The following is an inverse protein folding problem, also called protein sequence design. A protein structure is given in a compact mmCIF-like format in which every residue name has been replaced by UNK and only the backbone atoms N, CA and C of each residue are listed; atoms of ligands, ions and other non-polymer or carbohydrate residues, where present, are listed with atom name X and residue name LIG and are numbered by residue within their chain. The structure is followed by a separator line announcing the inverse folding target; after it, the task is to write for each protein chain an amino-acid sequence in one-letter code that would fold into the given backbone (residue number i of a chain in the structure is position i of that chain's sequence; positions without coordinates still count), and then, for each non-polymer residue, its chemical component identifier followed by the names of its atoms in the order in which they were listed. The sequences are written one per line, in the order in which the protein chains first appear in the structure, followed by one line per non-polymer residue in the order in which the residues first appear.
data_IF_839472753973
#
_entry.id   IF_839472753973
#
_cell.length_a   1.000
_cell.length_b   1.000
_cell.length_c   1.000
_cell.angle_alpha   90.00
_cell.angle_beta   90.00
_cell.angle_gamma   90.00
#
_symmetry.space_group_name_H-M   'P 1'
#
loop_
_entity.id
_entity.type
_entity.pdbx_description
1 polymer ?
#
# COMPACT_ATOMS: atom_id res chain seq x y z
N UNK A 1 -6.66 9.52 2.39
CA UNK A 1 -5.14 9.46 2.72
C UNK A 1 -4.02 8.11 1.63
N UNK A 2 -3.15 9.11 1.50
CA UNK A 2 -2.42 7.36 0.86
C UNK A 2 -0.67 7.53 1.05
N UNK A 3 -0.32 6.48 1.43
CA UNK A 3 0.50 5.99 1.23
C UNK A 3 1.70 5.67 0.17
N UNK A 4 2.82 6.22 -0.28
CA UNK A 4 3.82 5.81 -1.13
C UNK A 4 4.99 5.31 -0.55
N UNK A 5 4.95 3.56 -0.44
CA UNK A 5 6.46 3.31 -0.40
C UNK A 5 7.30 3.29 -1.73
N UNK A 6 8.21 4.01 -1.70
CA UNK A 6 8.69 4.07 -2.65
C UNK A 6 10.03 3.37 -2.90
N UNK A 7 10.79 3.30 -4.29
CA UNK A 7 12.56 2.97 -3.95
C UNK A 7 12.80 4.60 -4.89
N UNK A 8 14.42 4.63 -4.33
CA UNK A 8 15.16 5.55 -5.13
C UNK A 8 14.83 5.72 -6.49
N UNK A 9 15.01 4.39 -7.69
CA UNK A 9 14.46 4.17 -8.86
C UNK A 9 13.09 4.71 -9.13
N UNK A 10 12.26 4.42 -8.38
CA UNK A 10 11.23 5.02 -9.40
C UNK A 10 10.15 6.43 -7.77
N UNK A 11 10.62 7.44 -8.18
CA UNK A 11 10.09 8.41 -7.53
C UNK A 11 8.58 8.47 -7.32
N UNK A 12 8.80 8.76 -5.52
CA UNK A 12 6.79 9.01 -5.30
C UNK A 12 6.40 10.17 -6.09
N UNK A 13 6.89 11.25 -6.26
CA UNK A 13 6.41 12.45 -7.20
C UNK A 13 5.60 12.04 -8.72
N UNK A 14 6.46 11.13 -9.27
CA UNK A 14 5.74 10.28 -10.07
C UNK A 14 4.37 9.73 -10.09
N UNK A 15 4.61 8.91 -9.11
CA UNK A 15 3.36 7.84 -8.88
C UNK A 15 2.13 8.88 -8.27
N UNK A 16 2.96 9.76 -7.67
CA UNK A 16 1.47 10.81 -6.91
C UNK A 16 0.75 11.37 -8.11
N UNK A 17 1.36 11.95 -9.46
CA UNK A 17 0.97 12.28 -10.36
C UNK A 17 -0.17 11.84 -11.27
N UNK A 18 0.78 10.58 -11.07
CA UNK A 18 0.48 9.49 -11.69
C UNK A 18 -1.16 8.89 -11.78
N UNK A 19 -1.05 8.02 -10.32
CA UNK A 19 -2.04 7.62 -9.29
C UNK A 19 -3.49 8.31 -9.10
N UNK A 20 -2.57 9.85 -8.32
CA UNK A 20 -3.72 11.19 -7.88
C UNK A 20 -3.94 11.89 -8.34
N UNK A 21 -3.22 12.31 -9.55
CA UNK A 21 -3.17 13.33 -10.21
C UNK A 21 -2.88 15.00 -9.09
N UNK A 22 -1.73 14.74 -8.12
CA UNK A 22 -1.14 15.44 -7.34
C UNK A 22 0.38 15.74 -7.38
N UNK A 23 0.74 16.33 -7.86
CA UNK A 23 2.27 16.93 -7.27
C UNK A 23 2.74 16.91 -5.97
N UNK A 24 2.29 17.10 -5.35
CA UNK A 24 2.54 16.93 -3.84
C UNK A 24 2.15 15.45 -3.19
N UNK A 25 3.87 15.34 -2.61
CA UNK A 25 3.62 14.25 -2.08
C UNK A 25 4.50 14.33 -0.33
N UNK A 26 4.09 14.37 -0.07
CA UNK A 26 4.93 14.74 1.66
C UNK A 26 5.84 13.47 2.26
N UNK A 27 6.80 14.28 1.85
CA UNK A 27 7.93 13.16 2.50
C UNK A 27 8.18 12.64 4.14
N UNK A 28 8.26 11.52 4.57
CA UNK A 28 7.88 11.17 6.01
C UNK A 28 9.84 10.37 6.42
N UNK A 29 10.30 10.95 7.41
CA UNK A 29 11.75 11.07 6.84
C UNK A 29 12.38 10.05 8.18
N UNK A 30 10.99 9.94 9.73
CA UNK A 30 10.89 9.25 10.92
C UNK A 30 9.36 8.72 11.06
N UNK A 31 9.95 7.27 11.46
CA UNK A 31 8.23 6.91 12.55
C UNK A 31 8.24 6.97 13.53
N UNK A 32 7.71 8.05 14.26
CA UNK A 32 7.27 8.08 15.31
C UNK A 32 5.81 8.37 15.63
N UNK A 33 5.18 8.50 17.28
CA UNK A 33 4.12 8.81 17.35
C UNK A 33 3.63 10.29 17.25
N UNK A 34 4.48 11.08 17.38
CA UNK A 34 4.43 12.14 16.83
C UNK A 34 3.92 12.67 15.10
N UNK A 35 4.58 11.81 14.31
CA UNK A 35 4.66 11.47 12.91
C UNK A 35 3.36 11.17 12.42
N UNK A 36 2.83 9.70 13.43
CA UNK A 36 1.83 8.97 13.14
C UNK A 36 0.11 10.18 13.55
N UNK A 37 0.47 10.68 14.52
CA UNK A 37 -0.60 12.07 14.69
C UNK A 37 -0.71 13.06 13.83
N UNK A 38 0.22 13.39 13.45
CA UNK A 38 0.45 14.42 11.89
C UNK A 38 0.03 13.76 10.93
N UNK A 39 -0.49 12.34 10.23
CA UNK A 39 -0.68 12.03 9.36
C UNK A 39 -2.36 11.58 9.40
N UNK A 40 -2.74 11.49 11.10
CA UNK A 40 -3.86 11.05 11.29
C UNK A 40 -4.86 11.79 11.11
N UNK A 41 -3.91 13.20 11.72
CA UNK A 41 -4.87 14.69 11.56
C UNK A 41 -4.88 14.95 10.19
N UNK A 42 -3.88 14.88 9.50
CA UNK A 42 -4.34 15.26 8.15
C UNK A 42 -4.55 14.57 6.63
N UNK A 43 -4.97 15.09 5.36
CA UNK A 43 -5.75 14.21 4.27
C UNK A 43 -4.35 14.86 3.72
N UNK A 44 -3.90 13.81 3.03
CA UNK A 44 -2.93 14.09 2.15
C UNK A 44 -2.19 12.77 1.44
N UNK A 45 -1.33 12.60 0.37
CA UNK A 45 -0.28 11.69 -0.32
C UNK A 45 0.87 11.63 0.72
N UNK A 46 1.73 10.59 1.57
CA UNK A 46 2.45 11.03 2.18
C UNK A 46 3.91 9.58 1.47
N UNK A 47 4.56 9.62 1.12
CA UNK A 47 5.83 8.81 0.57
C UNK A 47 6.95 9.02 1.79
N UNK A 48 7.26 7.20 1.59
CA UNK A 48 8.50 6.70 2.16
C UNK A 48 9.69 6.05 1.55
N UNK A 49 10.80 6.21 1.27
CA UNK A 49 11.51 5.28 1.06
C UNK A 49 11.66 4.02 1.35
N UNK A 50 11.55 3.32 0.93
CA UNK A 50 11.76 1.72 1.38
C UNK A 50 12.99 1.69 2.45
N UNK A 51 14.25 1.46 1.61
CA UNK A 51 15.62 1.82 2.59
C UNK A 51 15.84 2.25 3.41
N UNK A 52 15.07 3.33 3.78
CA UNK A 52 15.16 4.19 4.95
C UNK A 52 14.94 3.53 6.16
N UNK A 53 13.63 2.36 5.92
CA UNK A 53 12.50 2.28 6.79
C UNK A 53 12.99 0.53 6.98
N UNK A 54 12.53 -0.07 8.12
CA UNK A 54 12.62 -1.45 8.72
C UNK A 54 11.28 -2.06 8.04
N UNK A 55 11.10 -2.96 7.80
CA UNK A 55 9.83 -4.08 6.94
C UNK A 55 8.87 -3.65 8.39
N UNK A 56 8.92 -3.40 9.23
CA UNK A 56 8.47 -3.30 10.07
C UNK A 56 7.79 -2.34 10.56
N UNK A 57 8.56 -1.39 10.76
CA UNK A 57 8.33 0.33 10.12
C UNK A 57 7.36 0.57 9.25
N UNK A 58 7.58 0.51 8.24
CA UNK A 58 6.69 0.04 7.08
C UNK A 58 5.26 -0.16 6.93
N UNK A 59 5.42 -1.71 7.90
CA UNK A 59 4.17 -2.50 8.18
C UNK A 59 3.51 -1.96 8.95
N UNK A 60 3.86 -0.85 10.22
CA UNK A 60 3.10 0.04 11.17
C UNK A 60 2.48 1.16 10.56
N UNK A 61 3.52 1.52 9.53
CA UNK A 61 2.65 3.21 8.94
C UNK A 61 1.71 2.37 8.07
N UNK A 62 1.67 1.34 7.29
CA UNK A 62 0.72 0.68 6.38
C UNK A 62 -0.47 0.86 6.91
N UNK A 63 -0.70 0.33 8.24
CA UNK A 63 -1.97 0.33 8.59
C UNK A 63 -2.67 1.43 8.97
N UNK A 64 -2.07 2.63 9.24
CA UNK A 64 -2.84 4.02 9.28
C UNK A 64 -3.41 4.43 8.28
N UNK A 65 -3.23 3.75 6.88
CA UNK A 65 -3.16 4.61 5.42
C UNK A 65 -4.37 3.50 5.06
N UNK A 66 -5.58 4.31 4.36
CA UNK A 66 -6.49 3.77 3.54
C UNK A 66 -6.29 3.21 1.81
N UNK A 67 -4.88 4.22 1.58
CA UNK A 67 -4.57 3.60 0.46
C UNK A 67 -3.10 3.66 0.17
N UNK A 68 -2.82 2.28 -0.09
CA UNK A 68 -1.05 1.90 -0.15
C UNK A 68 -0.67 1.87 -1.19
N UNK A 69 0.15 2.14 -2.28
CA UNK A 69 1.14 2.43 -3.18
C UNK A 69 2.42 1.51 -2.36
N UNK A 70 3.08 0.36 -3.13
CA UNK A 70 4.30 -0.07 -3.01
C UNK A 70 5.17 -0.12 -4.41
N UNK A 71 6.09 -0.06 -4.57
CA UNK A 71 6.97 0.06 -5.65
C UNK A 71 7.53 -1.81 -5.25
N UNK A 72 7.30 -2.37 -6.09
CA UNK A 72 8.23 -3.87 -6.18
C UNK A 72 9.28 -3.71 -7.62
N UNK A 73 9.14 -4.93 -8.37
CA UNK A 73 9.08 -4.77 -9.64
C UNK A 73 7.93 -4.18 -10.42
N UNK A 74 7.21 -4.27 -10.23
CA UNK A 74 5.71 -3.69 -10.50
C UNK A 74 5.24 -2.49 -9.42
N UNK A 75 4.51 -1.64 -9.87
CA UNK A 75 4.11 -0.62 -8.72
C UNK A 75 2.21 -1.09 -8.32
N UNK A 76 2.15 -1.29 -7.03
CA UNK A 76 1.11 -1.89 -6.45
C UNK A 76 0.14 -0.92 -5.96
N UNK A 77 -0.99 -1.01 -6.29
CA UNK A 77 -1.63 -0.15 -5.79
C UNK A 77 -2.99 -0.67 -4.64
N UNK A 78 -2.97 -0.71 -3.52
CA UNK A 78 -3.93 -1.26 -2.71
C UNK A 78 -4.99 -0.07 -2.09
N UNK A 79 -6.37 -0.09 -2.29
CA UNK A 79 -7.32 0.32 -1.22
C UNK A 79 -8.33 -0.22 -0.47
N UNK A 80 -7.81 -0.05 0.41
CA UNK A 80 -8.51 -0.75 1.59
C UNK A 80 -9.76 -1.12 2.13
N UNK A 81 -10.15 0.16 1.93
CA UNK A 81 -11.59 1.05 2.00
C UNK A 81 -12.70 0.90 0.98
N UNK A 82 -11.99 0.65 -0.20
CA UNK A 82 -13.02 0.09 -2.05
C UNK A 82 -12.58 -1.63 -1.87
N UNK A 83 -11.90 -2.30 -1.30
CA UNK A 83 -11.18 -3.25 -1.64
C UNK A 83 -10.64 -3.80 -3.05
N UNK A 84 -10.13 -2.39 -3.65
CA UNK A 84 -9.87 -2.55 -4.89
C UNK A 84 -7.94 -2.48 -4.82
N UNK A 85 -7.70 -3.63 -5.59
CA UNK A 85 -5.88 -3.82 -6.25
C UNK A 85 -5.61 -3.45 -7.45
N UNK A 86 -4.80 -3.01 -7.83
CA UNK A 86 -4.18 -2.77 -9.34
C UNK A 86 -3.05 -2.77 -9.36
N UNK A 87 -2.06 -2.89 -10.51
CA UNK A 87 -1.28 -3.35 -10.77
C UNK A 87 -0.45 -2.15 -11.54
N UNK A 88 0.43 -1.38 -12.05
CA UNK A 88 0.94 -1.02 -13.01
C UNK A 88 2.49 -1.36 -13.39
N UNK A 89 2.68 -1.32 -14.56
CA UNK A 89 4.25 -1.51 -14.99
C UNK A 89 4.95 -0.40 -15.19
N UNK A 90 6.25 -0.48 -15.18
CA UNK A 90 7.20 1.03 -14.43
C UNK A 90 7.45 0.84 -16.28
N UNK A 91 7.07 2.69 -17.02
CA UNK A 91 7.80 2.83 -18.33
C UNK A 91 9.04 3.74 -18.09
N UNK A 92 9.96 3.15 -18.70
CA UNK A 92 11.39 3.75 -18.61
C UNK A 92 11.83 4.29 -20.04
N UNK A 93 12.59 5.40 -20.26
CA UNK A 93 12.81 5.28 -21.69
C UNK A 93 14.67 5.09 -21.88
N UNK A 94 14.36 5.41 -22.93
CA UNK A 94 16.32 4.91 -23.61
C UNK A 94 17.20 5.06 -22.53
N UNK A 95 16.94 6.16 -21.78
CA UNK A 95 18.46 6.22 -20.31
C UNK A 95 17.99 5.26 -19.44
N UNK A 96 16.92 4.60 -18.96
CA UNK A 96 16.76 3.62 -18.44
C UNK A 96 15.90 4.79 -16.88
N UNK A 97 15.28 6.23 -17.28
CA UNK A 97 14.47 7.10 -16.23
C UNK A 97 13.27 6.73 -16.66
N UNK A 98 12.87 6.59 -15.43
CA UNK A 98 11.14 6.23 -15.10
C UNK A 98 10.54 7.61 -15.42
N UNK A 99 9.45 7.29 -16.94
CA UNK A 99 8.63 8.28 -17.37
C UNK A 99 7.28 8.15 -17.16
N UNK A 100 6.85 6.96 -16.72
CA UNK A 100 5.02 6.64 -16.68
C UNK A 100 4.90 5.38 -16.24
N UNK A 101 3.55 5.18 -15.97
CA UNK A 101 3.41 3.90 -15.23
C UNK A 101 1.79 3.45 -16.14
N UNK A 102 2.18 2.13 -16.52
CA UNK A 102 0.85 1.81 -17.38
C UNK A 102 0.42 0.50 -16.50
N UNK A 103 -1.38 0.65 -16.30
CA UNK A 103 -2.22 -0.36 -15.45
C UNK A 103 -2.28 -1.48 -16.06
N UNK A 104 -1.71 -2.33 -16.01
CA UNK A 104 -1.75 -4.20 -15.73
C UNK A 104 -3.49 -4.13 -15.97
N UNK A 105 -4.13 -4.37 -16.96
CA UNK A 105 -5.27 -5.01 -16.92
C UNK A 105 -5.24 -6.52 -16.80
N UNK A 106 -5.79 -6.96 -15.68
CA UNK A 106 -6.09 -8.49 -15.50
C UNK A 106 -6.93 -9.02 -16.64
N UNK A 107 -6.90 -9.62 -17.78
CA UNK A 107 -8.02 -10.06 -18.23
C UNK A 107 -8.91 -11.07 -17.65
N UNK A 108 -10.31 -11.19 -17.59
CA UNK A 108 -11.06 -11.92 -17.12
C UNK A 108 -10.66 -13.40 -17.01
N UNK A 109 -9.91 -14.13 -17.89
CA UNK A 109 -9.97 -15.66 -18.45
C UNK A 109 -8.71 -15.92 -17.82
N UNK A 110 -8.20 -15.49 -16.72
CA UNK A 110 -7.08 -16.41 -15.95
C UNK A 110 -7.05 -16.42 -14.09
N UNK A 111 -7.93 -18.14 -13.89
CA UNK A 111 -8.35 -18.40 -12.21
C UNK A 111 -8.02 -17.13 -11.33
N UNK A 112 -8.95 -17.21 -10.72
CA UNK A 112 -9.24 -16.43 -9.45
C UNK A 112 -8.45 -17.18 -8.23
N UNK A 113 -7.22 -16.85 -8.33
CA UNK A 113 -6.92 -16.60 -6.85
C UNK A 113 -7.21 -15.54 -5.94
N UNK A 114 -7.49 -15.95 -4.81
CA UNK A 114 -7.85 -15.74 -3.91
C UNK A 114 -7.40 -14.56 -3.15
N UNK A 115 -7.40 -13.31 -3.39
CA UNK A 115 -7.72 -12.08 -3.04
C UNK A 115 -7.19 -11.85 -1.92
N UNK A 116 -7.43 -13.17 -1.04
CA UNK A 116 -6.74 -12.82 0.46
C UNK A 116 -6.10 -13.55 1.22
N UNK A 117 -5.17 -14.30 0.26
CA UNK A 117 -4.41 -15.71 1.09
C UNK A 117 -3.32 -14.56 1.54
N UNK A 118 -2.88 -13.96 1.61
CA UNK A 118 -1.95 -12.89 1.88
C UNK A 118 -2.18 -11.87 3.26
N UNK A 119 -3.21 -12.35 3.57
CA UNK A 119 -4.41 -11.76 4.58
C UNK A 119 -3.48 -12.37 5.51
N UNK A 120 -3.28 -12.49 6.62
CA UNK A 120 -2.63 -13.19 8.14
C UNK A 120 -3.67 -13.04 8.78
N UNK A 121 -5.05 -12.75 8.67
CA UNK A 121 -5.93 -12.89 9.93
C UNK A 121 -7.68 -13.37 9.23
N UNK A 122 -7.54 -14.10 7.46
CA UNK A 122 -8.84 -14.77 7.63
C UNK A 122 -8.86 -16.56 7.86
N UNK A 123 -7.80 -16.73 7.93
CA UNK A 123 -7.81 -17.72 8.12
C UNK A 123 -7.90 -18.52 9.47
N UNK A 124 -7.49 -17.58 10.43
CA UNK A 124 -7.60 -17.55 12.15
C UNK A 124 -9.11 -17.04 12.73
N UNK A 125 -9.74 -16.81 12.09
CA UNK A 125 -11.28 -17.14 12.40
C UNK A 125 -12.32 -18.27 11.95
N UNK A 126 -11.69 -18.76 10.70
CA UNK A 126 -12.59 -20.15 10.43
C UNK A 126 -12.49 -21.29 11.42
N UNK A 127 -11.36 -21.86 12.40
CA UNK A 127 -11.26 -22.92 13.32
C UNK A 127 -11.71 -22.17 15.10
N UNK A 128 -11.76 -21.15 15.87
CA UNK A 128 -12.00 -20.54 16.61
C UNK A 128 -13.46 -21.05 17.13
N UNK A 129 -13.56 -22.35 18.03
CA UNK A 129 -15.00 -22.30 19.20
C UNK A 129 -15.19 -20.90 19.91
N UNK A 130 -15.53 -20.30 19.49
CA UNK A 130 -16.02 -19.37 20.63
C UNK A 130 -16.62 -20.04 22.01
N UNK A 131 -16.82 -20.78 22.75
CA UNK A 131 -16.94 -20.85 23.81
C UNK A 131 -17.43 -19.95 24.51
N UNK A 132 -18.49 -19.03 24.43
CA UNK A 132 -18.72 -18.13 25.47
C UNK A 132 -18.96 -18.75 27.07
N UNK A 133 -18.39 -18.23 28.05
CA UNK A 133 -18.99 -19.22 29.34
C UNK A 133 -19.99 -18.18 30.33
N UNK A 134 -21.66 -18.19 29.55
CA UNK A 134 -22.50 -18.47 30.15
C UNK A 134 -23.89 -19.21 29.91
N UNK A 135 -23.64 -20.65 29.65
CA UNK A 135 -24.25 -21.21 29.88
C UNK A 135 -23.36 -22.36 30.97
N UNK A 136 -23.57 -21.88 32.23
CA UNK A 136 -24.28 -22.67 33.20
C UNK A 136 -25.53 -23.02 33.43
N UNK A 137 -25.64 -24.71 32.72
CA UNK A 137 -27.18 -25.59 33.63
C UNK A 137 -26.80 -26.98 33.54
#
# INVERSE_FOLDING_TARGET
MALIVDTFEVPSVLISQKLFRSADARVIEEVSLGTIEEVLAGEGIYSIHRECFSCEEIRWMKYYFNEVVEVFANVQYVNKSKKIVRYYSIVRDCNGAVIDLAEIKESEDEETHDKTAFLPYIKAQEEEIVIFPDDED
#
